data_IF_701826625815
#
_entry.id   IF_701826625815
#
_cell.length_a   1.000
_cell.length_b   1.000
_cell.length_c   1.000
_cell.angle_alpha   90.00
_cell.angle_beta   90.00
_cell.angle_gamma   90.00
#
_symmetry.space_group_name_H-M   'P 1'
#
loop_
_entity.id
_entity.type
_entity.pdbx_description
1 polymer ?
#
# COMPACT_ATOMS: atom_id res chain seq x y z
N UNK A 1 14.84 -1.19 -2.65
CA UNK A 1 14.39 -2.38 -3.09
C UNK A 1 13.07 -2.47 -3.27
N UNK A 2 12.58 -3.70 -4.01
CA UNK A 2 10.95 -3.68 -4.85
C UNK A 2 10.55 -5.22 -3.79
N UNK A 3 9.86 -4.96 -3.45
CA UNK A 3 8.73 -6.03 -2.29
C UNK A 3 7.67 -6.75 -3.82
N UNK A 4 7.70 -7.64 -3.88
CA UNK A 4 5.82 -8.39 -4.49
C UNK A 4 5.50 -9.78 -3.73
N UNK A 5 4.25 -9.57 -3.83
CA UNK A 5 3.19 -10.40 -3.11
C UNK A 5 1.83 -10.36 -3.69
N UNK A 6 1.53 -11.65 -3.87
CA UNK A 6 0.76 -12.84 -4.45
C UNK A 6 -0.22 -13.53 -3.64
N UNK A 7 -1.25 -13.46 -3.05
CA UNK A 7 -1.97 -14.59 -2.75
C UNK A 7 -3.43 -14.86 -3.54
N UNK A 8 -3.40 -16.32 -3.86
CA UNK A 8 -4.42 -16.79 -4.45
C UNK A 8 -5.43 -17.93 -3.65
N UNK A 9 -6.32 -17.82 -3.08
CA UNK A 9 -7.26 -19.00 -2.33
C UNK A 9 -7.33 -20.15 -3.39
N UNK A 10 -7.18 -21.54 -3.32
CA UNK A 10 -7.33 -22.39 -4.01
C UNK A 10 -8.80 -23.00 -4.23
N UNK A 11 -10.25 -22.44 -3.34
CA UNK A 11 -11.40 -22.86 -3.22
C UNK A 11 -12.06 -22.25 -3.68
N UNK A 12 -11.73 -20.27 -3.86
CA UNK A 12 -12.11 -19.67 -4.97
C UNK A 12 -11.70 -19.77 -6.04
N UNK A 13 -11.74 -20.08 -7.29
CA UNK A 13 -10.95 -19.89 -8.38
C UNK A 13 -10.56 -18.52 -9.05
N UNK A 14 -11.37 -17.83 -8.59
CA UNK A 14 -11.39 -16.31 -8.79
C UNK A 14 -11.30 -14.96 -7.89
N UNK A 15 -10.51 -14.91 -6.74
CA UNK A 15 -10.37 -14.08 -6.04
C UNK A 15 -8.41 -13.94 -5.76
N UNK A 16 -7.48 -13.72 -6.59
CA UNK A 16 -6.49 -13.42 -6.81
C UNK A 16 -6.40 -11.88 -6.32
N UNK A 17 -5.24 -11.70 -5.54
CA UNK A 17 -4.49 -10.25 -4.61
C UNK A 17 -3.06 -10.04 -4.95
N UNK A 18 -3.14 -9.29 -6.16
CA UNK A 18 -1.61 -8.74 -6.86
C UNK A 18 -1.16 -7.30 -6.05
N UNK A 19 0.02 -7.07 -5.27
CA UNK A 19 0.50 -6.36 -5.12
C UNK A 19 2.30 -5.92 -5.99
N UNK A 20 2.41 -5.03 -6.20
CA UNK A 20 3.68 -4.79 -6.96
C UNK A 20 4.23 -3.30 -6.34
N UNK A 21 5.61 -2.98 -5.47
CA UNK A 21 6.30 -2.15 -5.45
C UNK A 21 7.39 -1.62 -5.83
N UNK A 22 8.04 -0.90 -5.80
CA UNK A 22 8.85 -0.27 -5.89
C UNK A 22 10.11 1.03 -5.20
N UNK A 23 10.89 0.66 -4.06
CA UNK A 23 10.91 1.37 -2.94
C UNK A 23 12.63 2.21 -3.40
N UNK A 24 12.94 3.65 -3.38
CA UNK A 24 14.14 4.11 -3.26
C UNK A 24 14.04 4.96 -1.85
N UNK A 25 15.62 4.24 -1.17
CA UNK A 25 15.52 4.76 0.10
C UNK A 25 15.03 3.47 1.11
N UNK A 26 15.39 3.69 2.36
CA UNK A 26 14.89 2.86 3.22
C UNK A 26 15.18 3.72 4.72
N UNK A 27 13.70 3.70 5.66
CA UNK A 27 13.34 4.52 7.00
C UNK A 27 14.45 3.35 8.18
N UNK A 28 14.97 4.21 8.85
CA UNK A 28 15.29 3.05 9.86
C UNK A 28 15.24 4.20 11.21
N UNK A 29 13.93 3.41 11.66
CA UNK A 29 13.64 3.84 13.40
C UNK A 29 14.97 4.29 14.12
N UNK A 30 16.43 4.58 14.10
CA UNK A 30 17.03 4.47 14.93
C UNK A 30 18.13 6.33 13.94
N UNK A 31 17.64 6.22 12.88
CA UNK A 31 18.24 7.28 12.24
C UNK A 31 17.38 8.24 11.41
N UNK A 32 17.46 9.27 12.53
CA UNK A 32 16.23 10.51 12.21
C UNK A 32 16.86 11.48 10.55
N UNK A 33 15.95 11.82 9.83
CA UNK A 33 16.14 11.84 8.38
C UNK A 33 16.41 10.59 7.53
N UNK A 34 16.23 9.68 8.11
CA UNK A 34 16.38 8.36 6.64
C UNK A 34 14.85 8.02 6.43
N UNK A 35 14.83 8.30 5.24
CA UNK A 35 13.25 8.39 4.11
C UNK A 35 13.51 6.99 3.13
N UNK A 36 12.08 6.71 2.94
CA UNK A 36 12.13 6.47 1.52
C UNK A 36 10.84 6.89 0.70
N UNK A 37 10.56 6.88 -0.16
CA UNK A 37 9.71 6.97 -1.81
C UNK A 37 9.39 5.56 -2.27
N UNK A 38 8.14 5.98 -2.40
CA UNK A 38 7.49 4.41 -3.83
C UNK A 38 6.54 4.55 -4.33
N UNK A 39 6.48 3.57 -5.15
CA UNK A 39 5.27 3.71 -6.11
C UNK A 39 4.81 1.98 -6.22
N UNK A 40 3.73 2.28 -6.27
CA UNK A 40 3.08 1.05 -5.91
C UNK A 40 1.59 0.55 -6.70
N UNK A 41 1.16 -0.63 -7.08
CA UNK A 41 0.14 -0.93 -7.77
C UNK A 41 -0.20 -2.10 -7.61
N UNK A 42 -1.46 -2.02 -7.03
CA UNK A 42 -2.81 -3.33 -6.55
C UNK A 42 -3.73 -3.55 -7.68
N UNK A 43 -3.97 -4.90 -7.69
CA UNK A 43 -4.84 -5.22 -8.50
C UNK A 43 -5.41 -6.68 -7.16
N UNK A 44 -7.15 -6.32 -7.06
CA UNK A 44 -7.77 -6.99 -5.89
C UNK A 44 -9.14 -7.41 -6.85
N UNK A 45 -8.74 -8.63 -6.70
CA UNK A 45 -10.21 -9.63 -7.20
C UNK A 45 -11.26 -9.32 -6.27
N UNK A 46 -12.14 -9.30 -6.02
CA UNK A 46 -13.39 -9.72 -4.89
C UNK A 46 -13.57 -10.74 -4.13
N UNK A 47 -13.33 -10.37 -2.37
CA UNK A 47 -12.98 -11.02 -1.86
C UNK A 47 -11.23 -11.69 -1.10
N UNK A 48 -10.43 -11.18 -2.68
CA UNK A 48 -9.22 -11.49 -2.29
C UNK A 48 -8.40 -11.05 -1.15
N UNK A 49 -8.95 -10.16 -0.56
CA UNK A 49 -8.20 -9.20 0.99
C UNK A 49 -8.70 -9.98 1.52
N UNK A 50 -7.55 -10.52 2.47
CA UNK A 50 -7.86 -11.35 3.99
C UNK A 50 -6.76 -10.41 4.89
N UNK A 51 -7.10 -9.19 5.14
CA UNK A 51 -6.95 -8.03 6.34
C UNK A 51 -5.56 -7.93 6.30
N UNK A 52 -4.53 -8.24 5.13
CA UNK A 52 -3.19 -7.37 5.26
C UNK A 52 -2.84 -7.78 4.08
N UNK A 53 -1.71 -6.28 3.84
CA UNK A 53 -1.34 -6.24 2.46
C UNK A 53 0.17 -5.37 2.53
N UNK A 54 0.51 -5.16 3.52
CA UNK A 54 1.58 -3.71 3.80
C UNK A 54 1.33 -2.83 2.94
N UNK A 55 0.18 -2.58 2.89
CA UNK A 55 0.12 -1.02 2.08
C UNK A 55 -0.84 -0.25 2.70
N UNK A 56 -0.45 1.29 2.52
CA UNK A 56 -1.21 1.82 3.78
C UNK A 56 -2.55 2.39 3.26
N UNK A 57 -2.98 1.77 2.26
CA UNK A 57 -4.55 2.31 1.46
C UNK A 57 -5.11 1.40 2.80
N UNK A 58 -6.56 2.25 2.69
CA UNK A 58 -7.68 1.13 3.52
C UNK A 58 -8.54 -0.04 2.80
N UNK A 59 -9.08 -0.87 3.56
CA UNK A 59 -9.64 -2.16 2.96
C UNK A 59 -10.53 -1.42 1.45
N UNK A 60 -11.24 -1.05 1.60
CA UNK A 60 -11.98 -0.24 0.67
C UNK A 60 -11.43 -0.40 -0.69
N UNK A 61 -9.91 0.10 -0.71
CA UNK A 61 -9.14 0.03 -1.54
C UNK A 61 -8.08 -0.90 -2.13
N UNK A 62 -8.42 -2.28 -1.51
CA UNK A 62 -7.51 -3.20 -1.31
C UNK A 62 -8.68 -4.93 -1.91
N UNK A 63 -10.05 -4.29 -2.35
CA UNK A 63 -10.82 -5.52 -2.24
C UNK A 63 -12.01 -5.28 -3.65
N UNK A 64 -11.90 -5.97 -4.40
CA UNK A 64 -13.06 -5.53 -5.81
C UNK A 64 -11.93 -4.27 -6.52
N UNK A 65 -10.41 -3.88 -6.11
CA UNK A 65 -10.01 -3.06 -7.08
C UNK A 65 -8.55 -2.78 -7.76
N UNK A 66 -8.82 -2.21 -8.48
CA UNK A 66 -7.43 -1.92 -9.22
C UNK A 66 -6.99 -0.73 -8.85
N UNK A 67 -5.68 -0.27 -8.62
CA UNK A 67 -5.09 1.28 -8.30
C UNK A 67 -3.65 1.23 -8.02
N UNK A 68 -3.39 2.76 -8.52
CA UNK A 68 -1.96 3.25 -8.57
C UNK A 68 -1.98 4.07 -7.37
N UNK A 69 -0.50 3.80 -6.63
CA UNK A 69 -0.17 4.74 -5.24
C UNK A 69 1.08 5.22 -5.69
N UNK A 70 1.23 6.27 -4.82
CA UNK A 70 2.50 6.99 -4.59
C UNK A 70 2.68 7.86 -2.80
N UNK A 71 3.98 7.20 -2.57
CA UNK A 71 4.00 7.48 -1.17
C UNK A 71 5.57 8.17 -0.92
N UNK A 72 5.57 8.69 0.23
CA UNK A 72 6.89 8.76 1.33
C UNK A 72 6.73 7.91 2.55
N UNK A 73 7.67 7.96 2.94
CA UNK A 73 8.28 7.51 4.73
C UNK A 73 9.44 8.23 4.88
N UNK A 74 9.33 9.30 6.44
CA UNK A 74 10.59 9.66 6.75
C UNK A 74 10.57 9.59 8.49
N UNK A 75 11.79 8.97 9.36
CA UNK A 75 11.91 9.43 10.12
C UNK A 75 12.64 10.73 10.91
N UNK A 76 11.77 11.13 11.43
CA UNK A 76 11.56 12.50 12.30
C UNK A 76 12.21 12.94 13.59
N UNK A 77 12.34 12.27 14.12
CA UNK A 77 12.90 11.49 15.48
C UNK A 77 13.14 10.32 15.56
N UNK A 78 14.12 9.76 16.34
CA UNK A 78 14.30 8.68 17.10
C UNK A 78 13.04 8.12 17.13
N UNK A 79 12.52 6.67 16.99
CA UNK A 79 11.48 6.00 17.06
C UNK A 79 9.83 6.42 16.55
N UNK A 80 10.29 8.02 15.75
CA UNK A 80 9.12 8.45 14.99
C UNK A 80 9.39 8.63 13.53
N UNK A 81 8.38 7.75 12.93
CA UNK A 81 8.10 7.84 11.38
C UNK A 81 6.64 8.56 10.91
N UNK A 82 7.03 9.35 9.71
CA UNK A 82 5.66 9.92 9.19
C UNK A 82 5.65 9.05 8.10
N UNK A 83 4.59 8.85 7.61
CA UNK A 83 4.59 8.20 5.91
C UNK A 83 3.12 8.93 5.51
N UNK A 84 3.11 8.62 4.16
CA UNK A 84 2.04 9.45 3.08
C UNK A 84 1.40 8.41 2.39
N UNK A 85 0.38 8.42 1.58
CA UNK A 85 0.10 7.92 0.35
C UNK A 85 -1.29 8.72 -0.40
N UNK A 86 -0.79 8.80 -1.40
CA UNK A 86 -1.65 9.07 -2.44
C UNK A 86 -1.93 7.86 -3.25
N UNK A 87 -3.36 7.87 -3.49
CA UNK A 87 -3.66 6.78 -4.56
C UNK A 87 -4.55 7.38 -5.48
N UNK A 88 -4.32 6.73 -6.70
CA UNK A 88 -4.58 7.55 -8.04
C UNK A 88 -4.71 6.37 -8.75
N UNK A 89 -6.01 7.00 -9.88
CA UNK A 89 -6.51 5.93 -11.30
C UNK A 89 -7.01 4.49 -10.23
N UNK A 90 -8.14 4.70 -9.59
CA UNK A 90 -8.47 3.98 -8.62
C UNK A 90 -10.04 3.59 -9.27
N UNK A 91 -9.98 2.16 -9.39
CA UNK A 91 -11.44 1.67 -10.06
C UNK A 91 -11.62 0.39 -9.46
N UNK A 92 -12.85 0.06 -9.97
CA UNK A 92 -12.99 -1.47 -9.22
C UNK A 92 -12.97 -2.46 -10.81
N UNK A 93 -12.97 -3.30 -10.10
CA UNK A 93 -12.73 -4.42 -11.09
C UNK A 93 -14.00 -4.54 -12.39
N UNK A 94 -15.18 -3.90 -12.26
CA UNK A 94 -15.87 -3.68 -13.07
C UNK A 94 -15.90 -2.21 -13.94
N UNK A 95 -14.66 -1.38 -13.48
CA UNK A 95 -14.44 -0.55 -14.23
C UNK A 95 -15.29 1.13 -14.03
N UNK A 96 -15.68 1.05 -12.69
CA UNK A 96 -16.21 2.57 -12.18
C UNK A 96 -15.30 2.80 -11.55
N UNK A 97 -14.60 4.23 -11.78
CA UNK A 97 -14.09 5.18 -10.94
C UNK A 97 -14.37 5.48 -9.41
N UNK A 98 -13.32 5.43 -8.51
CA UNK A 98 -13.45 5.49 -7.33
C UNK A 98 -12.45 6.90 -7.37
N UNK A 99 -12.88 7.38 -6.07
CA UNK A 99 -12.38 8.74 -5.80
C UNK A 99 -10.78 8.34 -5.20
N UNK A 100 -9.38 9.58 -5.45
CA UNK A 100 -8.35 9.41 -4.76
C UNK A 100 -8.62 9.36 -3.27
N UNK A 101 -7.59 8.30 -2.82
CA UNK A 101 -7.27 8.47 -1.52
C UNK A 101 -5.69 9.23 -0.75
N UNK A 102 -6.14 9.78 -0.39
CA UNK A 102 -4.60 10.43 0.64
C UNK A 102 -4.80 10.26 1.83
N UNK A 103 -3.88 9.82 2.21
CA UNK A 103 -3.33 9.31 3.87
C UNK A 103 -2.14 9.52 4.30
N UNK A 104 -2.03 10.29 5.64
CA UNK A 104 -1.04 10.47 6.31
C UNK A 104 -0.87 9.90 7.63
N UNK A 105 0.00 8.91 8.13
CA UNK A 105 0.67 8.53 9.53
C UNK A 105 1.50 8.95 10.38
N UNK A 106 1.17 9.06 11.34
CA UNK A 106 2.39 8.80 12.09
C UNK A 106 2.60 7.51 13.25
N UNK A 107 3.43 7.24 13.43
CA UNK A 107 3.98 5.64 14.22
C UNK A 107 5.42 6.09 15.35
N UNK A 108 5.19 5.81 16.34
CA UNK A 108 5.83 6.13 17.54
C UNK A 108 5.79 4.96 18.09
N UNK A 109 7.16 3.98 18.29
CA UNK A 109 7.86 2.78 18.94
C UNK A 109 8.10 3.59 20.26
N UNK A 110 8.05 2.89 21.41
CA UNK A 110 8.23 2.76 22.79
C UNK A 110 9.74 1.97 22.78
#
# INVERSE_FOLDING_TARGET
>A
SGDYFNVGYKDHDDAAFWNGRVDFGHTDMKKPGSFNIFVDYVDAEQGSYLGGSGSLRTASYLDNTKSWGAGFGVVVAENVKLEGLRTFNAETQNGADLDDLTKVQLSYKF
#
